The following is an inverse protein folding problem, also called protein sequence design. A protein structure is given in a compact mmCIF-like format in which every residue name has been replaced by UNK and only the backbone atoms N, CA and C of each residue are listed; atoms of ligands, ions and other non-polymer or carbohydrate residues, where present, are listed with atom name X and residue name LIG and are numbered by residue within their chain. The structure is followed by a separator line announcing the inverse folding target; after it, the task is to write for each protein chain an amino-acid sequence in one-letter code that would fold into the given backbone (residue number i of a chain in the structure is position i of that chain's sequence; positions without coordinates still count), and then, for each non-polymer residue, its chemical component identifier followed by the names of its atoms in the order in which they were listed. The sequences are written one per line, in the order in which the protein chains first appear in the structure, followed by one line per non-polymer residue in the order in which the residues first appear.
data_IF_919828743778
#
_entry.id   IF_919828743778
#
_cell.length_a   1.000
_cell.length_b   1.000
_cell.length_c   1.000
_cell.angle_alpha   90.00
_cell.angle_beta   90.00
_cell.angle_gamma   90.00
#
_symmetry.space_group_name_H-M   'P 1'
#
loop_
_entity.id
_entity.type
_entity.pdbx_description
1 polymer ?
#
# COMPACT_ATOMS: atom_id res chain seq x y z
N UNK A 1 0.02 -33.39 -7.10
CA UNK A 1 1.63 -32.86 -7.15
C UNK A 1 1.74 -31.97 -5.97
N UNK A 2 3.10 -32.41 -4.75
CA UNK A 2 2.88 -31.81 -3.62
C UNK A 2 4.51 -32.29 -3.07
N UNK A 3 5.02 -31.23 -3.67
CA UNK A 3 6.86 -31.69 -3.52
C UNK A 3 7.50 -29.93 -3.67
N UNK A 4 6.97 -28.81 -2.61
CA UNK A 4 8.16 -27.81 -2.80
C UNK A 4 8.36 -27.16 -1.56
N UNK A 5 7.71 -27.56 -0.27
CA UNK A 5 7.92 -27.52 1.26
C UNK A 5 9.08 -27.45 2.06
N UNK A 6 9.90 -28.61 1.67
CA UNK A 6 10.88 -28.95 2.82
C UNK A 6 11.92 -28.50 2.52
N UNK A 7 12.71 -27.92 1.90
CA UNK A 7 13.84 -27.49 1.73
C UNK A 7 14.43 -26.02 2.60
N UNK A 8 13.69 -25.58 3.24
CA UNK A 8 13.47 -24.09 3.58
C UNK A 8 13.69 -24.52 5.22
N UNK A 9 13.35 -25.40 5.74
CA UNK A 9 13.32 -26.05 7.68
C UNK A 9 14.78 -26.49 7.37
N UNK A 10 15.72 -26.96 6.28
CA UNK A 10 17.14 -27.63 6.54
C UNK A 10 18.26 -26.57 6.49
N UNK A 11 17.75 -25.31 5.71
CA UNK A 11 19.04 -24.26 6.01
C UNK A 11 18.84 -24.00 7.35
N UNK A 12 17.64 -23.49 7.57
CA UNK A 12 17.85 -23.15 9.40
C UNK A 12 18.37 -23.88 10.01
N UNK A 13 18.28 -25.46 10.20
CA UNK A 13 18.92 -25.91 11.40
C UNK A 13 20.24 -26.60 10.76
N UNK A 14 21.25 -25.97 9.62
CA UNK A 14 22.72 -26.06 9.12
C UNK A 14 23.00 -25.02 9.66
N UNK A 15 22.57 -23.64 9.92
CA UNK A 15 23.13 -22.49 10.60
C UNK A 15 23.79 -22.74 12.25
N UNK A 16 23.12 -23.75 12.25
CA UNK A 16 23.02 -24.28 14.04
C UNK A 16 24.33 -25.07 14.64
N UNK A 17 25.35 -25.77 13.22
CA UNK A 17 25.95 -26.69 13.99
C UNK A 17 27.74 -26.18 13.44
N UNK A 18 27.72 -24.76 13.17
CA UNK A 18 28.73 -24.46 12.94
C UNK A 18 29.84 -23.59 14.10
N UNK A 19 29.56 -24.30 15.46
CA UNK A 19 30.28 -23.81 16.99
C UNK A 19 30.99 -25.20 17.60
N UNK A 20 31.59 -25.58 16.74
CA UNK A 20 32.45 -26.84 17.42
C UNK A 20 33.25 -27.66 16.67
N UNK A 21 34.39 -26.85 16.63
CA UNK A 21 36.47 -26.99 16.29
C UNK A 21 36.54 -25.68 15.80
N UNK A 22 37.38 -25.12 16.98
CA UNK A 22 38.63 -24.66 17.10
C UNK A 22 39.61 -24.96 16.96
N UNK A 23 40.64 -25.97 16.20
CA UNK A 23 41.97 -26.28 16.47
C UNK A 23 42.75 -24.69 16.27
N UNK A 24 43.58 -24.66 17.36
CA UNK A 24 44.36 -23.88 17.53
C UNK A 24 45.15 -22.88 16.40
N UNK A 25 45.29 -21.44 15.80
CA UNK A 25 46.23 -20.60 15.36
C UNK A 25 46.14 -19.58 16.15
N UNK A 26 47.57 -19.36 16.73
CA UNK A 26 48.16 -17.60 17.09
C UNK A 26 48.23 -16.71 16.81
N UNK A 27 47.86 -15.49 16.63
CA UNK A 27 47.67 -14.73 15.67
C UNK A 27 47.20 -13.42 15.08
N UNK A 28 47.46 -12.14 16.15
CA UNK A 28 47.31 -10.85 15.62
C UNK A 28 45.76 -10.14 15.55
N UNK A 29 45.42 -8.96 16.16
CA UNK A 29 44.96 -7.72 16.21
C UNK A 29 43.55 -7.94 16.85
N UNK A 30 42.57 -7.57 17.69
CA UNK A 30 41.67 -6.61 17.80
C UNK A 30 40.86 -6.71 17.12
N UNK A 31 39.83 -7.71 17.66
CA UNK A 31 38.70 -7.62 17.77
C UNK A 31 37.83 -7.41 18.83
N UNK A 32 37.65 -6.17 18.67
CA UNK A 32 36.36 -5.60 20.24
C UNK A 32 35.23 -6.00 19.81
N UNK A 33 35.21 -7.91 20.14
CA UNK A 33 34.11 -7.89 20.09
C UNK A 33 32.73 -7.81 21.26
N UNK A 34 31.43 -7.53 20.54
CA UNK A 34 29.88 -7.48 21.14
C UNK A 34 30.38 -7.30 22.35
N UNK A 35 30.46 -6.92 23.30
CA UNK A 35 30.46 -6.21 24.76
C UNK A 35 29.17 -7.06 25.60
N UNK A 36 29.40 -7.88 26.64
CA UNK A 36 28.59 -8.55 27.10
C UNK A 36 26.92 -7.75 27.52
N UNK A 37 27.01 -6.66 27.34
CA UNK A 37 25.77 -5.46 27.43
C UNK A 37 25.29 -5.39 26.38
N UNK A 38 25.75 -5.27 25.28
CA UNK A 38 25.20 -5.09 23.91
C UNK A 38 24.94 -6.51 23.30
N UNK A 39 25.58 -7.66 23.74
CA UNK A 39 24.88 -8.64 23.05
C UNK A 39 23.64 -9.03 24.40
N UNK A 40 23.40 -8.57 25.63
CA UNK A 40 22.04 -8.52 26.32
C UNK A 40 21.48 -7.92 25.37
N UNK A 41 21.26 -6.38 25.12
CA UNK A 41 20.45 -6.25 24.74
C UNK A 41 19.85 -6.43 22.93
N UNK A 42 20.71 -6.86 22.04
CA UNK A 42 20.48 -7.82 21.37
C UNK A 42 19.41 -8.81 21.29
N UNK A 43 19.95 -9.54 22.09
CA UNK A 43 19.15 -10.60 22.79
C UNK A 43 17.42 -10.09 23.09
N UNK A 44 17.44 -9.35 23.96
CA UNK A 44 15.78 -8.42 24.35
C UNK A 44 15.73 -8.05 23.04
N UNK A 45 16.18 -7.16 21.92
CA UNK A 45 15.60 -6.84 20.61
C UNK A 45 14.83 -8.01 19.96
N UNK A 46 15.82 -9.06 19.77
CA UNK A 46 15.37 -10.62 19.22
C UNK A 46 14.51 -10.68 19.75
N UNK A 47 14.14 -10.98 20.97
CA UNK A 47 13.17 -11.56 21.73
C UNK A 47 11.74 -10.83 21.73
N UNK A 48 11.60 -9.24 21.77
CA UNK A 48 10.73 -7.97 21.30
C UNK A 48 10.10 -8.49 19.73
N UNK A 49 11.27 -8.59 18.88
CA UNK A 49 10.90 -8.50 17.62
C UNK A 49 9.94 -9.90 17.09
N UNK A 50 10.50 -10.98 17.33
CA UNK A 50 10.02 -12.47 17.86
C UNK A 50 8.93 -12.19 17.88
N UNK A 51 8.38 -12.02 19.51
CA UNK A 51 6.95 -11.64 19.95
C UNK A 51 6.20 -10.55 19.19
N UNK A 52 6.63 -9.81 18.51
CA UNK A 52 5.67 -8.73 17.52
C UNK A 52 5.60 -9.69 16.27
N UNK A 53 6.64 -10.28 15.72
CA UNK A 53 6.49 -10.97 14.31
C UNK A 53 5.27 -12.38 14.75
N UNK A 54 5.43 -13.00 15.80
CA UNK A 54 4.18 -13.50 15.91
C UNK A 54 2.72 -13.41 16.38
N UNK A 55 2.68 -12.14 16.71
CA UNK A 55 1.02 -11.40 16.80
C UNK A 55 0.89 -10.62 15.68
N UNK A 56 1.90 -10.41 14.29
CA UNK A 56 1.76 -9.98 12.99
C UNK A 56 1.18 -11.29 12.45
N UNK A 57 1.68 -12.39 12.31
CA UNK A 57 1.63 -13.90 11.75
C UNK A 57 -0.09 -14.08 12.31
N UNK A 58 -0.37 -13.92 13.58
CA UNK A 58 -1.90 -14.17 14.21
C UNK A 58 -2.73 -13.20 13.38
N UNK A 59 -2.35 -12.24 13.05
CA UNK A 59 -3.60 -11.37 12.83
C UNK A 59 -3.78 -11.29 10.94
N UNK A 60 -2.23 -11.78 10.10
CA UNK A 60 -2.64 -11.94 9.17
C UNK A 60 -3.46 -13.32 9.08
N UNK A 61 -3.17 -14.75 9.89
CA UNK A 61 -4.43 -15.33 9.68
C UNK A 61 -5.72 -15.14 10.06
N UNK A 62 -6.04 -14.12 10.65
CA UNK A 62 -7.53 -13.38 11.09
C UNK A 62 -7.81 -12.60 10.22
N UNK A 63 -7.27 -11.57 9.68
CA UNK A 63 -7.63 -11.39 7.96
C UNK A 63 -7.66 -11.62 6.85
N UNK A 64 -6.69 -12.91 7.07
CA UNK A 64 -6.87 -14.03 5.50
C UNK A 64 -8.36 -14.86 5.76
N UNK A 65 -8.95 -15.03 6.83
CA UNK A 65 -9.90 -15.30 7.36
C UNK A 65 -11.16 -14.99 6.95
N UNK A 66 -11.24 -13.80 7.30
CA UNK A 66 -11.89 -12.63 7.08
C UNK A 66 -12.18 -12.16 5.66
N UNK A 67 -10.96 -12.30 5.05
CA UNK A 67 -11.12 -11.57 3.55
C UNK A 67 -11.79 -13.19 2.21
N UNK A 68 -11.63 -14.53 2.94
CA UNK A 68 -11.94 -15.47 2.65
C UNK A 68 -13.77 -15.48 2.89
N UNK A 69 -13.91 -15.24 4.02
CA UNK A 69 -15.25 -15.33 4.21
C UNK A 69 -16.35 -14.00 3.64
N UNK A 70 -15.28 -12.99 3.80
CA UNK A 70 -15.99 -11.54 2.90
C UNK A 70 -16.44 -11.88 1.09
N UNK A 71 -15.39 -12.90 0.77
CA UNK A 71 -15.53 -13.50 -0.94
C UNK A 71 -16.43 -14.32 -0.79
N UNK A 72 -16.80 -15.15 0.20
CA UNK A 72 -17.75 -15.91 0.30
C UNK A 72 -19.21 -15.25 0.13
N UNK A 73 -19.53 -15.06 1.04
CA UNK A 73 -20.25 -13.97 1.18
C UNK A 73 -20.74 -13.01 0.18
N UNK A 74 -19.90 -12.63 -0.89
CA UNK A 74 -20.07 -11.72 -1.87
C UNK A 74 -20.22 -12.28 -3.08
N UNK A 75 -19.80 -13.87 -3.15
CA UNK A 75 -20.13 -14.71 -4.80
C UNK A 75 -21.40 -14.86 -3.98
N UNK A 76 -21.76 -14.95 -3.04
CA UNK A 76 -23.56 -15.75 -2.54
C UNK A 76 -24.41 -14.66 -2.87
N UNK A 77 -23.75 -13.53 -2.99
CA UNK A 77 -24.64 -12.47 -3.00
C UNK A 77 -24.73 -11.76 -4.74
N UNK A 78 -24.05 -11.82 -5.19
CA UNK A 78 -23.92 -12.04 -6.75
C UNK A 78 -24.49 -13.08 -7.59
N UNK A 79 -24.52 -14.07 -6.32
CA UNK A 79 -25.40 -15.54 -7.11
C UNK A 79 -27.14 -15.31 -7.02
N UNK A 80 -27.37 -14.87 -5.72
CA UNK A 80 -28.29 -14.35 -5.52
C UNK A 80 -29.15 -13.15 -6.75
N UNK A 81 -28.30 -12.04 -6.82
CA UNK A 81 -28.67 -11.17 -7.67
C UNK A 81 -28.96 -11.37 -9.06
N UNK A 82 -28.05 -12.57 -9.94
CA UNK A 82 -27.99 -13.28 -10.76
C UNK A 82 -29.35 -13.96 -11.23
N UNK A 83 -29.47 -14.39 -10.10
CA UNK A 83 -30.88 -15.37 -9.90
C UNK A 83 -32.10 -14.22 -10.14
N UNK A 84 -32.23 -13.27 -9.35
CA UNK A 84 -33.50 -12.55 -9.24
C UNK A 84 -33.16 -11.55 -10.35
N UNK A 85 -32.46 -11.31 -11.46
CA UNK A 85 -32.05 -10.55 -13.14
C UNK A 85 -32.59 -12.00 -13.90
N UNK A 86 -32.82 -13.02 -13.58
CA UNK A 86 -33.15 -14.02 -14.56
C UNK A 86 -34.63 -14.10 -15.13
N UNK A 87 -35.17 -13.12 -14.07
CA UNK A 87 -36.67 -12.92 -14.21
C UNK A 87 -37.02 -12.35 -15.24
N UNK A 88 -38.08 -12.72 -15.72
CA UNK A 88 -38.36 -11.74 -16.73
C UNK A 88 -38.53 -10.23 -16.49
N UNK A 89 -38.08 -9.37 -17.31
CA UNK A 89 -38.12 -8.12 -16.99
C UNK A 89 -39.62 -7.43 -17.07
N UNK A 90 -40.22 -6.78 -16.27
CA UNK A 90 -41.24 -6.11 -15.90
C UNK A 90 -41.41 -5.11 -17.10
N UNK A 91 -42.01 -4.49 -18.04
CA UNK A 91 -41.63 -3.44 -19.39
C UNK A 91 -41.33 -1.87 -18.24
N UNK A 92 -39.89 -1.38 -18.54
CA UNK A 92 -39.61 -0.52 -17.75
C UNK A 92 -39.49 0.37 -19.06
N UNK A 93 -39.82 1.64 -19.69
CA UNK A 93 -39.71 2.77 -20.19
C UNK A 93 -38.32 2.82 -19.68
N UNK A 94 -36.99 3.17 -20.07
CA UNK A 94 -36.04 3.91 -19.36
C UNK A 94 -36.09 4.99 -20.09
N UNK A 95 -35.90 5.99 -19.25
CA UNK A 95 -35.07 7.33 -20.03
C UNK A 95 -34.09 7.07 -20.22
N UNK A 96 -33.57 8.14 -21.53
CA UNK A 96 -32.33 7.94 -21.82
C UNK A 96 -31.35 8.55 -20.86
N UNK A 97 -30.49 8.28 -19.68
CA UNK A 97 -30.28 9.13 -18.51
C UNK A 97 -28.52 9.99 -19.95
N UNK A 98 -28.63 11.52 -20.56
CA UNK A 98 -28.03 12.19 -20.85
C UNK A 98 -26.75 12.81 -20.14
N UNK A 99 -25.49 12.90 -20.79
CA UNK A 99 -24.64 13.33 -20.18
C UNK A 99 -24.46 14.30 -19.13
N UNK A 100 -24.88 14.43 -18.32
CA UNK A 100 -24.77 16.00 -17.15
C UNK A 100 -25.62 15.91 -15.96
N UNK A 101 -25.10 15.32 -14.91
CA UNK A 101 -24.88 14.92 -13.90
C UNK A 101 -23.26 15.12 -12.99
N UNK A 102 -23.12 16.43 -12.93
CA UNK A 102 -22.29 16.45 -11.69
C UNK A 102 -23.16 17.23 -10.09
N UNK A 103 -24.38 16.70 -10.39
CA UNK A 103 -25.53 17.56 -9.11
C UNK A 103 -26.48 16.60 -9.14
N UNK A 104 -26.16 15.23 -8.75
CA UNK A 104 -26.83 14.21 -8.10
C UNK A 104 -26.29 14.35 -6.88
N UNK A 105 -27.39 13.74 -5.86
CA UNK A 105 -27.27 13.91 -4.48
C UNK A 105 -26.02 12.26 -3.84
N UNK A 106 -25.44 13.36 -3.32
CA UNK A 106 -23.60 12.34 -2.63
C UNK A 106 -24.96 11.08 -2.12
N UNK A 107 -24.38 9.85 -3.42
CA UNK A 107 -25.25 8.62 -2.69
C UNK A 107 -25.40 8.14 -1.44
N UNK A 108 -26.27 7.34 -1.19
CA UNK A 108 -26.83 6.86 0.16
C UNK A 108 -25.67 6.20 1.00
N UNK A 109 -24.59 5.88 0.51
CA UNK A 109 -23.75 4.99 1.22
C UNK A 109 -21.91 5.52 0.29
N UNK A 110 -21.42 6.58 0.74
CA UNK A 110 -19.96 7.20 0.26
C UNK A 110 -19.08 6.01 0.36
N UNK A 111 -18.92 5.03 1.25
CA UNK A 111 -17.97 4.14 1.25
C UNK A 111 -18.03 3.18 0.24
N UNK A 112 -19.11 2.68 -0.74
CA UNK A 112 -19.56 1.58 -1.46
C UNK A 112 -18.68 2.52 -2.60
N UNK A 113 -18.43 3.95 -2.86
CA UNK A 113 -17.83 4.80 -4.16
C UNK A 113 -16.12 4.05 -3.79
N UNK A 114 -16.05 4.51 -2.58
CA UNK A 114 -14.75 4.11 -2.34
C UNK A 114 -14.24 2.61 -2.78
N UNK A 115 -14.78 1.69 -2.04
CA UNK A 115 -14.82 0.02 -2.60
C UNK A 115 -14.81 -0.36 -4.11
N UNK A 116 -15.92 0.38 -4.40
CA UNK A 116 -16.07 0.06 -6.14
C UNK A 116 -15.14 0.96 -7.06
N UNK A 117 -14.35 2.23 -6.47
CA UNK A 117 -13.26 2.94 -6.91
C UNK A 117 -11.83 1.79 -7.03
N UNK A 118 -11.59 1.26 -5.70
CA UNK A 118 -10.35 0.22 -5.22
C UNK A 118 -10.84 -1.02 -5.96
N UNK A 119 -12.28 -1.54 -6.42
CA UNK A 119 -11.73 -2.78 -7.53
C UNK A 119 -11.97 -2.60 -8.94
N UNK A 120 -12.28 -1.17 -9.52
CA UNK A 120 -12.00 -1.22 -10.80
C UNK A 120 -10.78 -0.63 -11.33
N UNK A 121 -10.02 -0.27 -10.32
CA UNK A 121 -8.19 -0.14 -9.72
C UNK A 121 -7.41 -1.21 -10.11
N UNK A 122 -7.75 -2.38 -9.78
CA UNK A 122 -7.32 -3.28 -9.76
C UNK A 122 -7.90 -4.18 -10.47
N UNK A 123 -9.13 -3.99 -11.28
CA UNK A 123 -9.20 -4.50 -12.32
C UNK A 123 -8.27 -2.99 -13.64
N UNK A 124 -7.28 -2.45 -13.73
CA UNK A 124 -6.73 -1.96 -14.39
C UNK A 124 -8.27 -0.75 -15.14
N UNK A 125 -9.28 -0.78 -14.75
CA UNK A 125 -9.95 0.22 -15.41
C UNK A 125 -9.68 1.77 -14.89
N UNK A 126 -8.49 2.60 -14.71
CA UNK A 126 -8.16 3.45 -14.33
C UNK A 126 -8.85 4.70 -14.12
N UNK A 127 -9.82 4.85 -15.43
CA UNK A 127 -10.54 5.96 -15.96
C UNK A 127 -11.88 6.21 -14.62
N UNK A 128 -12.62 5.01 -14.21
CA UNK A 128 -13.96 4.85 -14.29
C UNK A 128 -13.07 4.75 -12.62
N UNK A 129 -12.42 4.19 -12.19
CA UNK A 129 -11.73 4.13 -10.62
C UNK A 129 -11.69 5.58 -10.45
N UNK A 130 -11.00 6.30 -11.10
CA UNK A 130 -10.91 8.06 -10.74
C UNK A 130 -12.08 8.60 -10.30
N UNK A 131 -13.19 8.82 -11.19
CA UNK A 131 -14.62 8.87 -11.25
C UNK A 131 -14.95 8.68 -10.03
N UNK A 132 -14.83 7.51 -9.60
CA UNK A 132 -15.65 6.79 -8.12
C UNK A 132 -15.13 7.22 -7.41
N UNK A 133 -13.61 7.46 -7.27
CA UNK A 133 -12.89 8.79 -6.19
C UNK A 133 -13.33 9.68 -5.96
N UNK A 134 -13.20 10.24 -6.96
CA UNK A 134 -13.74 11.94 -7.34
C UNK A 134 -15.19 12.17 -6.40
N UNK A 135 -16.07 10.96 -7.28
CA UNK A 135 -17.55 10.98 -6.40
C UNK A 135 -17.10 10.92 -4.64
N UNK A 136 -16.45 9.75 -4.48
CA UNK A 136 -16.40 9.52 -3.09
C UNK A 136 -15.91 11.12 -2.49
N UNK A 137 -15.31 11.32 -2.69
CA UNK A 137 -14.25 12.67 -2.05
C UNK A 137 -15.48 14.00 -2.10
N UNK A 138 -16.35 13.97 -3.17
CA UNK A 138 -17.48 15.27 -3.60
C UNK A 138 -18.63 14.58 -2.31
N UNK A 139 -18.62 13.30 -2.13
CA UNK A 139 -19.72 13.66 -1.17
C UNK A 139 -19.39 12.63 0.24
N UNK A 140 -18.01 13.05 0.51
CA UNK A 140 -17.56 12.34 2.16
C UNK A 140 -16.27 13.46 1.87
N UNK A 141 -16.30 15.05 1.94
CA UNK A 141 -15.33 15.53 2.00
C UNK A 141 -14.31 15.43 3.23
N UNK A 142 -15.03 15.06 4.25
CA UNK A 142 -14.41 15.12 6.53
C UNK A 142 -14.33 13.27 6.29
N UNK A 143 -14.30 12.25 5.62
CA UNK A 143 -14.19 10.73 5.15
C UNK A 143 -12.55 10.46 6.35
N UNK A 144 -12.02 9.73 7.07
CA UNK A 144 -10.62 8.92 7.50
C UNK A 144 -10.20 8.25 6.43
N UNK A 145 -11.19 8.25 5.08
CA UNK A 145 -10.43 7.35 3.46
C UNK A 145 -10.14 8.96 2.51
N UNK A 146 -10.51 9.73 2.53
CA UNK A 146 -10.54 11.20 2.33
C UNK A 146 -9.34 11.20 1.72
N UNK A 147 -7.83 10.88 2.52
CA UNK A 147 -6.45 10.77 1.93
C UNK A 147 -6.07 9.71 1.15
N UNK A 148 -6.74 9.04 1.62
CA UNK A 148 -6.42 6.97 0.62
C UNK A 148 -7.37 7.66 -0.80
N UNK A 149 -8.56 8.19 -1.10
CA UNK A 149 -9.22 8.32 -2.10
C UNK A 149 -8.31 9.48 -3.07
N UNK A 150 -7.86 10.73 -2.34
CA UNK A 150 -7.00 11.31 -3.12
C UNK A 150 -5.65 10.90 -3.69
N UNK A 151 -5.22 10.09 -2.61
CA UNK A 151 -4.15 9.38 -3.25
C UNK A 151 -4.43 8.55 -4.83
N UNK A 152 -5.30 7.55 -4.05
CA UNK A 152 -5.90 6.27 -5.49
C UNK A 152 -5.71 7.23 -6.82
N UNK A 153 -6.03 8.68 -6.50
CA UNK A 153 -6.89 9.02 -8.04
C UNK A 153 -5.48 9.61 -8.87
N UNK A 154 -4.14 9.70 -7.48
CA UNK A 154 -3.05 10.23 -8.24
C UNK A 154 -2.40 8.89 -8.69
N UNK A 155 -2.92 7.78 -8.03
CA UNK A 155 -2.33 6.18 -8.78
C UNK A 155 -2.99 6.38 -10.20
N UNK A 156 -4.44 6.42 -10.47
CA UNK A 156 -5.20 6.14 -11.88
C UNK A 156 -4.70 7.08 -12.70
N UNK A 157 -3.90 8.44 -12.28
CA UNK A 157 -3.55 8.81 -13.54
C UNK A 157 -1.82 8.54 -13.52
N UNK A 158 -1.12 8.32 -12.58
CA UNK A 158 0.25 7.22 -12.46
C UNK A 158 0.09 6.34 -13.57
N UNK A 159 -1.00 5.39 -13.50
CA UNK A 159 -0.79 3.87 -14.37
C UNK A 159 -1.02 4.44 -15.31
N UNK A 160 -2.24 5.56 -15.85
CA UNK A 160 -2.58 5.73 -17.02
C UNK A 160 -1.23 6.66 -18.05
N UNK A 161 0.28 6.91 -17.33
CA UNK A 161 0.86 7.15 -17.92
C UNK A 161 0.87 9.36 -17.94
N UNK A 162 -0.02 9.78 -17.36
CA UNK A 162 -0.74 10.90 -17.22
C UNK A 162 0.01 11.55 -15.40
N UNK A 163 1.39 11.36 -15.95
CA UNK A 163 2.43 12.14 -14.44
C UNK A 163 1.87 13.54 -14.21
N UNK A 164 1.86 14.11 -14.73
CA UNK A 164 1.56 15.76 -14.43
C UNK A 164 0.22 15.58 -13.89
N UNK A 165 -0.70 15.14 -14.36
CA UNK A 165 -2.20 15.29 -13.47
C UNK A 165 -1.81 14.65 -12.34
N UNK A 166 -1.19 13.22 -12.53
CA UNK A 166 -0.86 12.29 -11.20
C UNK A 166 -0.18 12.76 -10.06
N UNK A 167 0.79 13.97 -10.50
CA UNK A 167 1.42 15.05 -9.97
C UNK A 167 0.51 15.94 -9.38
N UNK A 168 0.05 16.63 -9.86
CA UNK A 168 -1.38 17.41 -9.33
C UNK A 168 -2.26 16.83 -8.30
N UNK A 169 -3.21 15.61 -8.12
CA UNK A 169 -3.22 15.10 -7.55
C UNK A 169 -2.68 14.55 -5.94
N UNK A 170 -1.28 13.72 -6.33
CA UNK A 170 -0.39 13.44 -5.19
C UNK A 170 -0.26 14.98 -4.27
N UNK A 171 0.34 15.99 -4.88
CA UNK A 171 0.17 17.20 -3.99
C UNK A 171 -0.65 18.02 -3.53
N UNK A 172 -1.97 17.42 -3.96
CA UNK A 172 -3.28 17.57 -3.43
C UNK A 172 -3.65 16.47 -2.23
N UNK A 173 -3.49 15.88 -2.24
CA UNK A 173 -2.65 14.89 -0.82
C UNK A 173 -2.11 15.45 0.42
N UNK A 174 -1.38 15.42 0.01
CA UNK A 174 -0.13 16.19 0.72
C UNK A 174 -0.97 17.78 1.43
N UNK A 175 -1.33 18.50 0.49
CA UNK A 175 -1.65 20.17 0.95
C UNK A 175 -3.32 20.12 1.22
N UNK A 176 -4.00 18.85 0.97
CA UNK A 176 -5.75 18.93 1.69
C UNK A 176 -5.61 18.26 2.80
N UNK A 177 -4.52 17.16 3.09
CA UNK A 177 -4.81 16.08 4.19
C UNK A 177 -3.07 15.88 5.08
N UNK A 178 -2.46 17.20 5.58
CA UNK A 178 -1.17 17.20 6.15
C UNK A 178 -1.21 16.10 6.84
N UNK A 179 -2.37 15.89 8.00
CA UNK A 179 -1.82 14.01 8.79
C UNK A 179 -2.01 12.90 8.19
N UNK A 180 -2.85 12.96 7.19
CA UNK A 180 -3.55 11.80 6.40
C UNK A 180 -2.21 10.42 6.58
N UNK A 181 -2.15 9.51 6.57
CA UNK A 181 -2.12 7.86 6.70
C UNK A 181 -1.10 8.10 4.69
N UNK A 182 -1.82 8.29 4.32
CA UNK A 182 -1.16 8.44 2.70
C UNK A 182 -0.01 9.76 2.54
N UNK A 183 0.13 10.31 3.34
CA UNK A 183 1.21 11.71 2.99
C UNK A 183 2.65 11.24 2.38
N UNK A 184 2.97 10.47 2.74
CA UNK A 184 4.51 9.50 2.84
C UNK A 184 4.96 8.73 1.93
N UNK A 185 3.32 8.27 1.36
CA UNK A 185 3.68 7.70 0.14
C UNK A 185 3.25 8.73 -1.23
N UNK A 186 2.20 9.90 -0.50
CA UNK A 186 2.04 10.70 -2.10
C UNK A 186 3.04 11.39 -2.33
N UNK A 187 4.04 11.88 -1.49
CA UNK A 187 5.25 12.48 -1.48
C UNK A 187 6.10 11.72 -2.22
N UNK A 188 6.40 10.70 -2.14
CA UNK A 188 7.53 9.78 -2.74
C UNK A 188 6.75 9.17 -4.33
N UNK A 189 5.53 9.82 -4.25
CA UNK A 189 4.88 9.32 -6.09
C UNK A 189 4.48 10.35 -6.84
N UNK A 190 4.88 11.50 -5.96
CA UNK A 190 4.71 13.09 -6.51
C UNK A 190 6.54 13.22 -7.28
N UNK A 191 7.55 12.47 -6.27
CA UNK A 191 9.02 12.61 -6.43
C UNK A 191 8.80 11.71 -8.02
N UNK A 192 8.24 10.76 -8.06
CA UNK A 192 8.44 9.92 -9.22
C UNK A 192 8.05 10.18 -10.32
N UNK A 193 7.12 11.26 -9.98
CA UNK A 193 5.97 11.68 -10.99
C UNK A 193 6.98 12.98 -11.90
N UNK A 194 7.71 13.80 -11.20
CA UNK A 194 8.81 15.02 -11.30
C UNK A 194 10.30 14.07 -11.66
N UNK A 195 10.45 12.74 -11.62
CA UNK A 195 11.70 12.41 -12.51
C UNK A 195 10.54 12.11 -14.08
N UNK A 196 9.59 11.09 -13.75
CA UNK A 196 9.18 10.63 -15.05
C UNK A 196 8.89 12.46 -15.94
N UNK A 197 8.89 13.69 -15.45
CA UNK A 197 8.39 14.23 -16.19
C UNK A 197 9.94 15.04 -16.38
N UNK A 198 10.58 14.34 -16.31
CA UNK A 198 12.22 15.35 -16.82
C UNK A 198 12.34 16.48 -15.43
N UNK A 199 12.00 16.53 -14.34
CA UNK A 199 12.07 17.52 -13.44
C UNK A 199 13.01 16.91 -12.04
N UNK A 200 14.22 16.62 -12.33
CA UNK A 200 15.19 15.76 -11.37
C UNK A 200 14.95 17.19 -10.23
N UNK A 201 15.46 18.47 -10.24
CA UNK A 201 15.99 19.41 -9.39
C UNK A 201 14.61 19.33 -8.26
N UNK A 202 13.12 19.03 -8.92
CA UNK A 202 12.05 19.00 -8.07
C UNK A 202 11.62 17.62 -7.49
N UNK A 203 12.65 16.25 -8.01
CA UNK A 203 12.33 15.18 -7.71
C UNK A 203 13.69 15.26 -6.80
N UNK A 204 14.48 15.64 -6.56
CA UNK A 204 15.59 15.63 -5.65
C UNK A 204 15.50 16.55 -4.41
N UNK A 205 14.82 17.63 -4.50
CA UNK A 205 13.86 18.54 -3.54
C UNK A 205 13.07 17.60 -2.56
N UNK A 206 11.87 17.30 -3.26
CA UNK A 206 10.92 16.48 -2.62
C UNK A 206 11.20 15.14 -1.74
N UNK A 207 12.21 14.44 -2.02
CA UNK A 207 13.28 13.57 -1.73
C UNK A 207 13.33 13.70 -0.38
N UNK A 208 14.44 14.66 -0.33
CA UNK A 208 15.43 15.17 0.59
C UNK A 208 14.10 16.03 1.85
N UNK A 209 13.13 15.98 1.59
CA UNK A 209 11.83 16.59 2.36
C UNK A 209 11.25 15.56 2.71
N UNK A 210 11.12 14.44 2.41
CA UNK A 210 10.96 13.34 2.68
C UNK A 210 11.31 12.73 3.58
N UNK A 211 13.22 12.60 3.40
CA UNK A 211 13.91 12.19 4.35
C UNK A 211 14.10 13.27 6.08
N UNK A 212 13.52 14.49 5.59
CA UNK A 212 13.83 15.61 6.87
C UNK A 212 12.79 15.22 7.87
N UNK A 213 11.40 15.10 6.55
CA UNK A 213 10.00 15.18 7.49
C UNK A 213 9.49 13.22 8.04
N UNK A 214 9.86 12.88 7.13
CA UNK A 214 9.58 11.15 7.55
C UNK A 214 10.70 10.04 8.19
N UNK A 215 11.72 10.65 9.22
CA UNK A 215 13.17 9.74 9.42
C UNK A 215 12.35 8.37 9.43
N UNK A 216 12.92 7.30 9.58
CA UNK A 216 13.23 6.29 9.92
C UNK A 216 11.68 5.08 9.38
N UNK A 217 11.04 5.64 8.32
CA UNK A 217 9.84 5.52 7.73
C UNK A 217 10.34 4.66 6.40
N UNK A 218 9.44 3.88 6.09
CA UNK A 218 10.11 3.19 4.57
C UNK A 218 9.56 4.11 3.32
N UNK A 219 8.87 5.39 3.62
CA UNK A 219 8.83 6.33 2.62
C UNK A 219 10.46 7.12 2.43
N UNK A 220 10.89 7.26 3.94
CA UNK A 220 12.29 8.00 3.56
C UNK A 220 13.03 6.93 3.12
N UNK A 221 13.31 5.91 3.26
CA UNK A 221 14.05 4.51 2.61
C UNK A 221 13.78 4.76 1.63
N UNK A 222 12.98 4.62 0.53
CA UNK A 222 12.12 4.69 -0.82
C UNK A 222 12.62 5.91 -1.39
N UNK A 223 12.65 7.28 -0.57
CA UNK A 223 13.58 8.83 -0.96
C UNK A 223 14.72 8.39 -0.76
N UNK A 224 15.49 7.99 0.01
CA UNK A 224 17.09 7.58 -0.26
C UNK A 224 17.53 6.82 -1.24
N UNK A 225 16.75 5.68 -1.89
CA UNK A 225 16.93 5.06 -2.66
C UNK A 225 16.80 5.61 -3.76
N UNK A 226 16.06 6.24 -4.42
CA UNK A 226 15.73 7.50 -5.47
C UNK A 226 16.71 8.74 -5.52
N UNK A 227 17.11 9.17 -4.79
CA UNK A 227 18.21 10.51 -4.46
C UNK A 227 19.53 9.32 -4.57
N UNK A 228 19.94 8.35 -4.48
CA UNK A 228 21.07 7.53 -5.00
C UNK A 228 21.24 7.58 -6.63
N UNK A 229 20.06 6.88 -6.99
CA UNK A 229 20.16 6.87 -8.43
C UNK A 229 20.19 8.31 -9.52
N UNK A 230 19.55 9.26 -8.33
CA UNK A 230 19.46 10.96 -8.94
C UNK A 230 20.57 11.34 -9.04
N UNK A 231 21.70 11.04 -8.58
CA UNK A 231 23.48 11.36 -8.40
C UNK A 231 23.95 10.76 -9.84
#
# INVERSE_FOLDING_TARGET
MVAMGRETKSLILMLLLAAGGASAVPGAAGSAGASPSEIAELKRMVLELRRELVVKEVEIRRLQNEIARLKSELEAARTAAEEAAAAPPLPLERPAIEEDDLAAEPPANPEALYDDGYTLFHQQQYAAAEERFQRFLAASATSDLSDNAQYWIGECRFARGDYRGALEAFTATVERYPDGNKVPDAMVKAGLCLEALGDREGAIETYREIQQRFRGTAAAARASERLAALR
#
